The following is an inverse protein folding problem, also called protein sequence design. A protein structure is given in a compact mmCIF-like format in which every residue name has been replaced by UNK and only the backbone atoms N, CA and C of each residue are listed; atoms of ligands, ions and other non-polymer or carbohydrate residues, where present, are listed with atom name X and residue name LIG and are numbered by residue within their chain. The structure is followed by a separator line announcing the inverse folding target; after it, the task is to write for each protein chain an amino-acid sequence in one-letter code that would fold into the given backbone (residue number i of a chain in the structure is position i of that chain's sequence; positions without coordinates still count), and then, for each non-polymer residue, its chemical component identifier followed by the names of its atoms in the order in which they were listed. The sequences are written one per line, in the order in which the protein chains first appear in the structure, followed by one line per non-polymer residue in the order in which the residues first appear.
data_IF_003404018075
#
_entry.id   IF_003404018075
#
_cell.length_a   1.000
_cell.length_b   1.000
_cell.length_c   1.000
_cell.angle_alpha   90.00
_cell.angle_beta   90.00
_cell.angle_gamma   90.00
#
_symmetry.space_group_name_H-M   'P 1'
#
loop_
_entity.id
_entity.type
_entity.pdbx_description
1 polymer ?
#
# COMPACT_ATOMS: atom_id res chain seq x y z
N UNK A 1 -4.71 14.50 8.22
CA UNK A 1 -4.97 12.97 8.84
C UNK A 1 -4.72 12.16 7.95
N UNK A 2 -4.40 11.00 8.89
CA UNK A 2 -3.82 10.05 8.09
C UNK A 2 -4.61 9.31 6.92
N UNK A 3 -4.04 8.86 6.12
CA UNK A 3 -4.52 8.22 5.12
C UNK A 3 -3.98 6.85 4.46
N UNK A 4 -4.76 5.50 4.54
CA UNK A 4 -4.46 4.45 4.37
C UNK A 4 -3.85 4.08 2.83
N UNK A 5 -3.24 3.08 2.73
CA UNK A 5 -2.77 2.95 0.92
C UNK A 5 -4.36 2.03 0.70
N UNK A 6 -4.90 2.59 -0.40
CA UNK A 6 -5.87 1.83 -0.77
C UNK A 6 -6.16 0.66 -0.83
N UNK A 7 -4.79 -0.21 -0.85
CA UNK A 7 -4.81 -2.07 -0.76
C UNK A 7 -5.44 -2.16 0.72
N UNK A 8 -4.48 -1.56 1.59
CA UNK A 8 -5.34 -1.60 3.10
C UNK A 8 -6.57 -1.40 3.93
N UNK A 9 -7.13 -2.55 3.55
CA UNK A 9 -9.06 -2.49 3.34
C UNK A 9 -9.26 -2.55 4.85
N UNK A 10 -8.64 -3.07 6.04
CA UNK A 10 -9.19 -2.88 7.23
C UNK A 10 -8.32 -1.51 7.95
N UNK A 11 -7.92 -0.88 7.20
CA UNK A 11 -7.43 0.43 7.79
C UNK A 11 -6.34 0.49 9.24
N UNK A 12 -5.81 -0.70 8.88
CA UNK A 12 -4.97 -1.32 10.24
C UNK A 12 -3.36 -0.41 10.11
N UNK A 13 -3.09 0.45 8.90
CA UNK A 13 -1.60 0.47 8.86
C UNK A 13 -0.77 -0.47 8.52
N UNK A 14 -1.11 -1.43 8.35
CA UNK A 14 -0.55 -2.58 7.85
C UNK A 14 -0.17 -3.50 6.42
N UNK A 15 0.21 -3.35 5.50
CA UNK A 15 0.02 -3.63 4.74
C UNK A 15 0.38 -5.39 4.66
N UNK A 16 -0.81 -6.29 4.82
CA UNK A 16 -0.40 -7.64 4.85
C UNK A 16 -0.03 -8.43 3.18
N UNK A 17 -0.09 -9.44 3.74
CA UNK A 17 -0.01 -10.38 1.89
C UNK A 17 -0.78 -10.62 1.13
N UNK A 18 -1.87 -10.73 2.26
CA UNK A 18 -3.65 -10.75 1.25
C UNK A 18 -3.91 -10.06 0.95
N UNK A 19 -3.53 -8.49 1.30
CA UNK A 19 -3.75 -6.94 0.89
C UNK A 19 -3.05 -7.02 -0.46
N UNK A 20 -1.65 -7.43 -0.58
CA UNK A 20 -0.71 -6.82 -1.31
C UNK A 20 -1.22 -7.83 -2.55
N UNK A 21 -1.85 -9.29 -2.11
CA UNK A 21 -1.90 -9.87 -3.54
C UNK A 21 -3.04 -9.69 -3.93
N UNK A 22 -4.03 -9.30 -3.53
CA UNK A 22 -5.53 -8.99 -3.44
C UNK A 22 -5.55 -7.31 -4.97
N UNK A 23 -4.75 -6.32 -4.00
CA UNK A 23 -3.98 -5.44 -4.91
C UNK A 23 -3.32 -5.37 -5.97
N UNK A 24 -2.51 -6.01 -6.16
CA UNK A 24 -1.68 -6.76 -7.67
C UNK A 24 -2.91 -7.60 -8.42
N UNK A 25 -3.57 -8.52 -8.44
CA UNK A 25 -4.70 -9.36 -8.77
C UNK A 25 -5.39 -7.98 -9.36
N UNK A 26 -5.85 -7.08 -8.46
CA UNK A 26 -6.73 -5.87 -9.25
C UNK A 26 -5.72 -4.79 -10.21
N UNK A 27 -4.50 -4.96 -10.31
CA UNK A 27 -3.54 -4.46 -11.61
C UNK A 27 -3.32 -5.07 -12.53
N UNK A 28 -3.54 -6.39 -11.99
CA UNK A 28 -3.34 -7.10 -13.11
C UNK A 28 -5.40 -7.27 -14.28
N UNK A 29 -5.98 -7.06 -13.78
CA UNK A 29 -7.66 -7.01 -14.48
C UNK A 29 -7.74 -5.64 -14.69
N UNK A 30 -6.91 -4.12 -14.75
CA UNK A 30 -7.05 -3.26 -15.06
C UNK A 30 -7.77 -2.44 -14.18
N UNK A 31 -7.75 -2.72 -13.18
CA UNK A 31 -8.52 -2.21 -11.97
C UNK A 31 -7.41 -1.37 -11.06
N UNK A 32 -6.65 -2.00 -10.89
CA UNK A 32 -5.97 -0.78 -9.99
C UNK A 32 -4.40 -0.26 -10.61
N UNK A 33 -4.04 1.01 -10.15
CA UNK A 33 -2.87 1.63 -10.53
C UNK A 33 -1.41 0.34 -10.41
N UNK A 34 -0.56 0.28 -10.91
CA UNK A 34 0.56 -0.50 -11.05
C UNK A 34 1.45 0.16 -9.82
N UNK A 35 1.68 1.12 -10.06
CA UNK A 35 2.69 1.93 -9.11
C UNK A 35 2.07 1.61 -7.44
N UNK A 36 0.93 1.52 -7.21
CA UNK A 36 0.13 1.19 -5.78
C UNK A 36 0.00 -0.22 -5.62
N UNK A 37 0.01 -0.80 -6.43
CA UNK A 37 0.03 -2.15 -6.71
C UNK A 37 1.59 -2.78 -5.98
N UNK A 38 2.77 -2.02 -7.04
CA UNK A 38 4.07 -2.35 -6.08
C UNK A 38 4.14 -1.68 -4.67
N UNK A 39 3.74 -0.22 -4.68
CA UNK A 39 4.28 -0.03 -3.04
C UNK A 39 3.00 -1.05 -2.16
N UNK A 40 2.38 -1.59 -2.26
CA UNK A 40 1.28 -2.30 -1.72
C UNK A 40 2.64 -3.83 -1.74
N UNK A 41 3.21 -4.44 -2.38
CA UNK A 41 4.00 -5.54 -2.47
C UNK A 41 5.30 -5.05 -1.51
N UNK A 42 6.11 -3.33 -2.03
CA UNK A 42 7.33 -3.02 -1.18
C UNK A 42 6.72 -2.98 0.75
N UNK A 43 5.84 -2.44 0.56
CA UNK A 43 5.36 -2.72 2.38
C UNK A 43 4.93 -3.66 2.62
N UNK A 44 4.42 -4.78 2.78
CA UNK A 44 4.44 -5.90 2.84
C UNK A 44 5.61 -7.21 2.59
N UNK A 45 6.76 -6.90 1.93
CA UNK A 45 8.15 -7.48 2.11
C UNK A 45 9.03 -6.51 2.76
N UNK A 46 8.67 -5.42 3.51
CA UNK A 46 9.67 -4.73 4.32
C UNK A 46 9.24 -4.63 6.07
N UNK A 47 8.40 -5.23 6.07
CA UNK A 47 8.05 -5.35 7.53
C UNK A 47 5.98 -5.05 8.10
N UNK A 48 5.53 -4.51 6.56
CA UNK A 48 4.17 -4.19 6.89
C UNK A 48 3.71 -3.25 7.38
N UNK A 49 4.19 -2.79 8.65
CA UNK A 49 3.92 -1.30 8.89
C UNK A 49 4.07 -0.39 8.18
N UNK A 50 3.67 0.53 7.79
CA UNK A 50 3.47 2.05 7.29
C UNK A 50 2.49 3.28 7.73
N UNK A 51 3.39 4.75 7.82
CA UNK A 51 2.66 5.91 7.89
C UNK A 51 2.64 6.25 6.62
N UNK A 52 1.42 7.41 6.92
CA UNK A 52 1.23 8.30 5.51
C UNK A 52 2.03 9.59 5.66
N UNK A 53 2.62 9.94 4.85
CA UNK A 53 3.37 11.70 5.13
C UNK A 53 2.67 11.95 4.01
N UNK A 54 2.23 13.55 3.88
CA UNK A 54 1.20 13.86 2.83
C UNK A 54 2.25 14.99 2.07
N UNK A 55 3.36 15.30 2.44
CA UNK A 55 4.67 15.94 1.54
C UNK A 55 5.08 15.20 0.30
N UNK A 56 5.02 14.03 0.17
CA UNK A 56 5.22 13.27 -0.46
C UNK A 56 4.12 12.84 -1.28
N UNK A 57 4.69 12.77 -2.78
CA UNK A 57 3.65 12.42 -4.12
C UNK A 57 3.19 10.72 -3.99
N UNK A 58 2.36 10.53 -4.15
CA UNK A 58 1.64 9.01 -4.20
C UNK A 58 2.19 8.47 -5.45
N UNK A 59 3.09 6.84 -5.13
CA UNK A 59 2.20 6.02 -4.18
C UNK A 59 3.12 5.97 -2.94
N UNK A 60 4.55 7.12 -2.79
CA UNK A 60 5.68 7.19 -2.16
C UNK A 60 5.34 7.41 -0.59
N UNK A 61 4.26 8.38 -0.77
CA UNK A 61 3.38 8.73 0.48
C UNK A 61 3.57 8.04 1.84
N UNK A 62 3.06 6.24 1.49
CA UNK A 62 3.02 5.82 2.56
C UNK A 62 4.53 4.97 2.68
N UNK A 63 5.39 5.44 3.81
CA UNK A 63 6.51 5.00 3.96
C UNK A 63 6.18 4.11 5.04
N UNK A 64 7.40 3.02 4.96
CA UNK A 64 7.59 2.14 6.13
C UNK A 64 7.97 2.78 7.63
N UNK A 65 7.40 2.17 8.42
CA UNK A 65 7.49 2.51 9.70
C UNK A 65 8.37 1.70 10.51
N UNK A 66 9.86 2.12 11.23
CA UNK A 66 10.54 1.81 11.52
C UNK A 66 10.80 0.91 12.93
#
# INVERSE_FOLDING_TARGET
MPLPHPADTNEDFRMVLGEAIAYLAGWQQGSNPIAYAIRAAYLWQNGEAYTYVSEIAPPLCWVLEN
#
